data_IF_372221636058
#
_entry.id   IF_372221636058
#
_cell.length_a   1.000
_cell.length_b   1.000
_cell.length_c   1.000
_cell.angle_alpha   90.00
_cell.angle_beta   90.00
_cell.angle_gamma   90.00
#
_symmetry.space_group_name_H-M   'P 1'
#
loop_
_entity.id
_entity.type
_entity.pdbx_description
1 polymer ?
#
# COMPACT_ATOMS: atom_id res chain seq x y z
N UNK A 1 34.86 15.37 18.28
CA UNK A 1 33.62 14.37 18.38
C UNK A 1 32.74 14.70 17.47
N UNK A 2 32.53 14.37 16.35
CA UNK A 2 31.65 15.33 15.04
C UNK A 2 30.77 13.82 14.95
N UNK A 3 29.49 14.82 15.29
CA UNK A 3 28.12 14.36 15.06
C UNK A 3 27.46 14.38 13.18
N UNK A 4 27.30 13.23 12.94
CA UNK A 4 26.97 13.04 11.32
C UNK A 4 25.55 13.37 11.62
N UNK A 5 24.94 14.16 10.86
CA UNK A 5 23.46 14.73 10.91
C UNK A 5 23.04 14.09 9.73
N UNK A 6 22.55 12.93 9.65
CA UNK A 6 22.29 12.37 8.64
C UNK A 6 20.83 13.15 8.04
N UNK A 7 20.76 13.93 7.44
CA UNK A 7 19.14 14.41 7.15
C UNK A 7 18.71 13.61 5.87
N UNK A 8 17.70 12.41 5.93
CA UNK A 8 17.22 12.34 4.51
C UNK A 8 16.32 12.96 4.02
N UNK A 9 16.67 13.82 2.74
CA UNK A 9 15.30 14.42 2.28
C UNK A 9 14.86 13.31 1.05
N UNK A 10 13.77 12.94 0.79
CA UNK A 10 12.92 12.13 0.11
C UNK A 10 12.61 13.55 -0.70
N UNK A 11 13.56 13.84 -2.28
CA UNK A 11 12.65 14.95 -2.70
C UNK A 11 12.00 14.24 -4.01
N UNK A 12 11.03 14.58 -4.20
CA UNK A 12 10.13 14.00 -4.98
C UNK A 12 10.32 14.91 -6.39
N UNK A 13 11.54 14.72 -6.99
CA UNK A 13 11.27 15.31 -8.28
C UNK A 13 10.28 15.49 -9.74
N UNK A 14 9.35 16.33 -9.54
CA UNK A 14 8.36 16.49 -10.63
C UNK A 14 9.04 17.17 -11.89
N UNK A 15 9.44 16.32 -12.86
CA UNK A 15 9.78 16.44 -13.77
C UNK A 15 8.94 17.15 -15.13
N UNK A 16 8.20 17.92 -15.87
CA UNK A 16 7.35 18.11 -16.44
C UNK A 16 7.12 17.25 -17.43
N UNK A 17 8.76 16.19 -17.55
CA UNK A 17 8.41 15.26 -18.90
C UNK A 17 8.37 13.85 -18.35
N UNK A 18 8.47 13.59 -17.47
CA UNK A 18 8.06 12.31 -16.91
C UNK A 18 7.21 12.07 -15.31
N UNK A 19 6.15 11.48 -15.58
CA UNK A 19 5.54 11.59 -14.58
C UNK A 19 5.52 10.45 -13.45
N UNK A 20 6.44 10.00 -13.06
CA UNK A 20 6.80 8.82 -12.77
C UNK A 20 7.73 8.78 -11.19
N UNK A 21 7.99 7.96 -10.14
CA UNK A 21 8.46 8.05 -9.16
C UNK A 21 9.77 7.26 -9.50
N UNK A 22 10.82 7.92 -8.94
CA UNK A 22 12.17 7.51 -9.05
C UNK A 22 12.54 7.19 -7.50
N UNK A 23 13.28 6.14 -7.33
CA UNK A 23 14.31 6.26 -6.65
C UNK A 23 15.45 6.57 -6.28
N UNK A 24 15.23 7.88 -6.19
CA UNK A 24 16.66 9.05 -5.97
C UNK A 24 17.89 8.08 -4.98
N UNK A 25 18.95 8.03 -5.53
CA UNK A 25 20.36 7.58 -4.25
C UNK A 25 20.86 8.71 -4.79
N UNK A 26 20.94 9.26 -2.93
CA UNK A 26 22.31 10.09 -3.11
C UNK A 26 23.48 9.70 -2.98
N UNK A 27 24.63 10.05 -3.37
CA UNK A 27 26.11 9.29 -3.28
C UNK A 27 26.40 10.80 -2.87
N UNK A 28 27.16 10.82 -1.21
CA UNK A 28 28.16 11.90 -1.07
C UNK A 28 29.32 11.27 -0.91
N UNK A 29 29.94 12.16 -1.86
CA UNK A 29 31.31 11.92 -2.63
C UNK A 29 32.26 13.23 -1.96
N UNK A 30 33.20 13.28 -0.63
CA UNK A 30 33.24 14.66 -0.66
C UNK A 30 34.14 15.32 -1.46
N UNK A 31 34.92 15.01 -2.39
CA UNK A 31 35.01 15.38 -3.80
C UNK A 31 34.61 15.74 -4.75
N UNK A 32 33.64 15.66 -5.00
CA UNK A 32 32.60 16.27 -6.26
C UNK A 32 31.52 16.88 -6.00
N UNK A 33 31.70 18.31 -6.68
CA UNK A 33 30.73 19.41 -6.46
C UNK A 33 29.25 18.65 -6.89
N UNK A 34 28.39 19.18 -6.01
CA UNK A 34 26.95 18.74 -5.83
C UNK A 34 25.69 18.88 -7.63
N UNK A 35 26.61 19.33 -8.29
CA UNK A 35 26.29 19.97 -9.83
C UNK A 35 26.50 19.07 -10.60
N UNK A 36 27.44 17.98 -10.27
CA UNK A 36 28.04 16.73 -11.32
C UNK A 36 27.71 15.07 -10.93
N UNK A 37 26.60 15.14 -9.32
CA UNK A 37 25.72 14.06 -9.39
C UNK A 37 24.05 13.54 -10.38
N UNK A 38 23.81 14.33 -10.55
CA UNK A 38 23.14 13.85 -12.36
C UNK A 38 23.34 14.44 -13.38
N UNK A 39 24.05 12.95 -13.80
CA UNK A 39 23.84 12.96 -14.94
C UNK A 39 23.24 13.23 -16.25
N UNK A 40 23.59 14.48 -17.03
CA UNK A 40 22.39 14.55 -18.56
C UNK A 40 21.98 13.65 -19.33
N UNK A 41 23.22 12.32 -19.38
CA UNK A 41 23.25 11.60 -19.88
C UNK A 41 22.60 10.13 -19.61
N UNK A 42 21.76 10.13 -18.29
CA UNK A 42 20.78 9.18 -17.94
C UNK A 42 19.37 9.36 -19.02
N UNK A 43 19.79 8.76 -20.08
CA UNK A 43 18.41 8.88 -21.46
C UNK A 43 17.30 8.65 -20.11
N UNK A 44 16.09 9.29 -19.80
CA UNK A 44 15.39 9.15 -18.87
C UNK A 44 14.47 7.83 -19.66
N UNK A 45 13.54 7.12 -18.86
CA UNK A 45 13.01 5.91 -18.87
C UNK A 45 12.70 6.21 -20.30
N UNK A 46 12.90 5.03 -21.31
CA UNK A 46 11.94 4.78 -22.54
C UNK A 46 10.55 5.10 -22.52
N UNK A 47 10.51 5.58 -23.48
CA UNK A 47 8.86 6.65 -24.03
C UNK A 47 7.87 5.79 -23.07
N UNK A 48 7.70 6.27 -21.30
CA UNK A 48 6.89 6.23 -20.92
C UNK A 48 5.33 6.06 -21.63
N UNK A 49 4.96 4.49 -21.11
CA UNK A 49 3.86 3.82 -21.57
C UNK A 49 2.60 5.16 -21.02
N UNK A 50 2.17 6.13 -21.63
CA UNK A 50 0.93 6.91 -21.07
C UNK A 50 -0.25 6.08 -19.94
N UNK A 51 -0.24 4.67 -20.19
CA UNK A 51 -1.23 3.76 -19.23
C UNK A 51 -0.56 3.43 -18.10
N UNK A 52 0.70 3.10 -18.12
CA UNK A 52 1.43 2.34 -16.88
C UNK A 52 2.71 2.89 -16.52
N UNK A 53 2.83 2.47 -15.71
CA UNK A 53 4.21 3.23 -14.92
C UNK A 53 5.13 2.25 -13.72
N UNK A 54 6.33 1.99 -14.13
CA UNK A 54 6.59 1.28 -13.28
C UNK A 54 8.14 1.61 -12.51
N UNK A 55 8.68 1.60 -11.58
CA UNK A 55 9.90 1.92 -10.87
C UNK A 55 11.01 1.60 -11.72
N UNK A 56 11.99 2.13 -11.37
CA UNK A 56 13.06 1.48 -11.52
C UNK A 56 13.66 0.15 -10.98
N UNK A 57 12.92 -0.04 -9.85
CA UNK A 57 13.70 -1.25 -8.87
C UNK A 57 12.46 -1.78 -9.11
N UNK A 58 11.27 -1.90 -10.12
CA UNK A 58 10.15 -2.81 -9.96
C UNK A 58 8.93 -2.34 -8.86
N UNK A 59 9.41 -1.87 -7.81
CA UNK A 59 8.67 -2.26 -6.66
C UNK A 59 7.65 -1.06 -6.43
N UNK A 60 7.14 -0.31 -7.67
CA UNK A 60 6.04 0.53 -7.28
C UNK A 60 5.33 0.64 -8.73
N UNK A 61 4.26 0.09 -8.82
CA UNK A 61 3.55 -0.31 -10.02
C UNK A 61 2.21 1.48 -10.21
N UNK A 62 1.67 1.88 -11.11
CA UNK A 62 0.47 2.62 -11.28
C UNK A 62 -0.03 2.46 -12.54
N UNK A 63 -1.45 1.55 -12.56
CA UNK A 63 -1.98 1.94 -13.86
C UNK A 63 -3.15 2.63 -14.11
N UNK A 64 -2.73 3.78 -14.84
CA UNK A 64 -3.92 5.21 -15.25
C UNK A 64 -5.25 4.97 -15.47
N UNK A 65 -5.19 3.73 -16.79
CA UNK A 65 -6.12 3.59 -17.21
C UNK A 65 -7.12 2.27 -16.59
N UNK A 66 -6.61 1.94 -15.64
CA UNK A 66 -6.99 0.46 -14.77
C UNK A 66 -7.71 1.09 -13.49
N UNK A 67 -6.99 2.43 -13.29
CA UNK A 67 -7.42 3.27 -12.14
C UNK A 67 -6.64 3.02 -10.54
N UNK A 68 -5.38 1.76 -10.63
CA UNK A 68 -5.06 1.20 -9.32
C UNK A 68 -3.42 1.68 -9.55
N UNK A 69 -2.56 1.36 -8.52
CA UNK A 69 -1.65 0.96 -8.25
C UNK A 69 -1.16 -0.28 -6.91
N UNK A 70 0.01 -0.54 -7.04
CA UNK A 70 0.77 -1.72 -6.30
C UNK A 70 2.22 -1.00 -5.81
N UNK A 71 2.25 -1.43 -4.57
CA UNK A 71 3.82 -1.42 -4.13
C UNK A 71 4.30 -3.29 -4.01
N UNK A 72 5.37 -3.43 -4.27
CA UNK A 72 5.66 -4.61 -4.03
C UNK A 72 7.40 -4.83 -3.73
N UNK A 73 7.65 -4.79 -2.32
CA UNK A 73 8.27 -4.75 -1.72
C UNK A 73 8.79 -6.35 -1.13
N UNK A 74 9.81 -6.64 -0.46
CA UNK A 74 10.04 -7.81 0.00
C UNK A 74 8.89 -7.76 1.53
N UNK A 75 9.13 -6.87 2.00
CA UNK A 75 8.47 -7.21 3.33
C UNK A 75 6.95 -6.06 3.29
N UNK A 76 6.80 -5.31 2.41
CA UNK A 76 5.71 -4.62 1.88
C UNK A 76 4.78 -4.99 0.94
N UNK A 77 3.58 -5.58 0.61
CA UNK A 77 2.70 -5.99 -0.25
C UNK A 77 1.16 -5.06 -0.07
N UNK A 78 1.51 -4.19 -1.28
CA UNK A 78 0.27 -3.44 -1.28
C UNK A 78 -0.68 -3.11 -2.42
N UNK A 79 -2.20 -3.06 -2.89
CA UNK A 79 -2.57 -2.65 -4.04
C UNK A 79 -3.33 -0.95 -3.29
N UNK A 80 -3.96 0.05 -4.20
CA UNK A 80 -4.16 1.30 -4.05
C UNK A 80 -5.11 1.32 -5.32
N UNK A 81 -5.97 1.79 -5.04
CA UNK A 81 -7.13 2.54 -6.33
C UNK A 81 -8.41 2.32 -6.44
N UNK A 82 -9.30 2.23 -7.26
CA UNK A 82 -10.89 1.85 -7.87
C UNK A 82 -10.45 0.42 -8.31
N UNK A 83 -11.12 -0.33 -7.40
CA UNK A 83 -11.32 -1.46 -7.72
C UNK A 83 -13.03 -2.39 -8.25
N UNK A 84 -12.80 -2.87 -9.17
CA UNK A 84 -14.04 -3.88 -9.39
C UNK A 84 -14.72 -5.06 -8.51
N UNK A 85 -15.51 -5.54 -8.28
CA UNK A 85 -15.68 -6.59 -7.66
C UNK A 85 -15.08 -7.93 -7.88
N UNK A 86 -13.93 -8.71 -7.49
CA UNK A 86 -13.52 -9.77 -7.84
C UNK A 86 -12.36 -9.51 -8.41
N UNK A 87 -11.87 -8.16 -8.36
CA UNK A 87 -10.46 -8.35 -9.39
C UNK A 87 -9.37 -8.43 -8.70
N UNK A 88 -8.47 -9.58 -9.27
CA UNK A 88 -7.69 -10.39 -8.78
C UNK A 88 -6.13 -9.25 -9.24
N UNK A 89 -5.44 -8.86 -8.58
CA UNK A 89 -4.21 -8.49 -8.68
C UNK A 89 -2.72 -9.06 -7.86
N UNK A 90 -2.02 -9.60 -8.70
CA UNK A 90 -0.91 -10.66 -8.17
C UNK A 90 0.25 -10.01 -8.13
N UNK A 91 0.97 -10.14 -7.02
CA UNK A 91 2.15 -9.49 -6.71
C UNK A 91 2.92 -10.43 -6.55
N UNK A 92 4.75 -10.10 -6.37
CA UNK A 92 5.86 -10.95 -6.20
C UNK A 92 5.51 -12.02 -5.21
N UNK A 93 6.38 -13.40 -4.87
CA UNK A 93 6.07 -14.05 -3.62
C UNK A 93 5.07 -14.70 -3.36
N UNK A 94 3.70 -14.86 -4.47
CA UNK A 94 2.83 -15.40 -4.29
C UNK A 94 1.62 -14.62 -3.59
N UNK A 95 1.76 -13.72 -3.45
CA UNK A 95 0.72 -12.92 -2.92
C UNK A 95 -0.08 -12.20 -3.87
N UNK A 96 -1.52 -12.35 -3.49
CA UNK A 96 -2.62 -12.14 -4.16
C UNK A 96 -3.77 -11.20 -3.16
N UNK A 97 -4.26 -10.23 -3.97
CA UNK A 97 -5.60 -9.42 -3.44
C UNK A 97 -6.66 -9.67 -4.75
N UNK A 98 -7.63 -10.00 -3.84
CA UNK A 98 -9.16 -9.85 -4.71
C UNK A 98 -9.45 -9.34 -3.65
N UNK A 99 -10.41 -7.79 -4.82
CA UNK A 99 -10.79 -6.91 -4.33
C UNK A 99 -12.22 -7.25 -4.40
N UNK A 100 -12.96 -6.28 -2.78
CA UNK A 100 -13.92 -5.93 -3.23
C UNK A 100 -14.36 -4.43 -4.13
N UNK A 101 -15.49 -3.80 -4.22
CA UNK A 101 -15.76 -2.83 -5.57
C UNK A 101 -15.45 -2.12 -4.43
N UNK A 102 -15.15 -0.68 -5.71
CA UNK A 102 -14.93 0.60 -4.64
C UNK A 102 -13.35 1.12 -4.26
N UNK A 103 -13.38 2.22 -4.24
CA UNK A 103 -12.10 2.95 -3.75
C UNK A 103 -10.82 2.04 -2.32
N UNK A 104 -10.35 1.92 -2.76
CA UNK A 104 -9.58 1.41 -0.84
C UNK A 104 -8.23 1.23 -1.21
N UNK A 105 -7.46 1.34 -0.62
CA UNK A 105 -6.13 0.72 -0.02
C UNK A 105 -6.28 -0.35 0.52
N UNK A 106 -5.40 -1.60 0.30
CA UNK A 106 -5.43 -2.77 1.15
C UNK A 106 -3.50 -2.90 1.08
N UNK A 107 -3.20 -2.92 2.54
CA UNK A 107 -1.65 -3.30 2.68
C UNK A 107 -1.51 -4.23 3.45
N UNK A 108 0.04 -5.32 3.09
CA UNK A 108 0.44 -6.45 4.15
C UNK A 108 1.50 -5.33 4.63
N UNK A 109 1.79 -5.13 5.86
CA UNK A 109 3.42 -4.95 6.06
C UNK A 109 3.95 -5.93 7.07
N UNK A 110 5.10 -6.46 7.08
CA UNK A 110 5.68 -7.38 8.12
C UNK A 110 6.68 -6.13 9.25
N UNK A 111 6.34 -6.47 9.83
CA UNK A 111 6.54 -6.15 11.47
C UNK A 111 7.69 -6.38 12.28
N UNK A 112 7.56 -8.52 11.76
CA UNK A 112 8.74 -8.66 12.79
C UNK A 112 10.29 -8.62 11.92
N UNK A 113 10.15 -8.21 10.47
CA UNK A 113 11.56 -7.91 9.99
C UNK A 113 11.88 -8.83 9.02
N UNK A 114 11.26 -9.94 9.03
CA UNK A 114 11.64 -10.82 7.80
C UNK A 114 10.46 -10.01 6.43
N UNK A 115 11.04 -11.11 5.00
CA UNK A 115 10.05 -11.11 4.29
C UNK A 115 8.18 -11.72 4.65
N UNK A 116 7.53 -11.19 3.93
CA UNK A 116 6.00 -11.03 4.05
C UNK A 116 6.04 -12.59 3.99
N UNK A 117 6.49 -13.48 3.57
CA UNK A 117 6.27 -14.94 3.35
C UNK A 117 6.99 -15.89 4.83
N UNK A 118 7.31 -15.15 5.37
CA UNK A 118 8.52 -15.54 6.34
C UNK A 118 7.99 -14.59 8.11
N UNK A 119 7.41 -13.58 7.51
CA UNK A 119 7.37 -12.77 8.81
C UNK A 119 5.82 -13.36 10.10
N UNK A 120 6.50 -13.11 11.51
CA UNK A 120 5.83 -13.92 12.28
C UNK A 120 4.57 -12.68 12.88
N UNK A 121 4.74 -11.48 12.39
CA UNK A 121 4.04 -10.52 12.48
C UNK A 121 3.81 -9.90 11.37
N UNK A 122 2.28 -9.43 11.09
CA UNK A 122 1.84 -8.98 9.54
C UNK A 122 1.29 -7.44 10.44
N UNK A 123 1.11 -6.47 9.49
CA UNK A 123 -0.21 -5.28 9.85
C UNK A 123 -0.73 -5.43 8.64
N UNK A 124 -1.99 -5.52 8.54
CA UNK A 124 -2.89 -5.78 7.44
C UNK A 124 -4.00 -3.86 7.57
N UNK A 125 -2.95 -3.12 7.11
CA UNK A 125 -4.21 -2.46 7.16
C UNK A 125 -5.03 -2.10 5.57
N UNK A 126 -6.25 -1.78 5.48
CA UNK A 126 -7.68 -1.48 5.06
C UNK A 126 -8.26 -0.48 5.14
N UNK A 127 -8.14 0.71 4.21
CA UNK A 127 -8.83 1.83 4.11
C UNK A 127 -9.73 2.47 3.11
N UNK A 128 -11.20 2.41 2.87
CA UNK A 128 -11.61 2.84 1.99
C UNK A 128 -11.92 4.34 2.14
N UNK A 129 -12.86 4.94 1.68
CA UNK A 129 -13.64 5.87 1.66
C UNK A 129 -13.98 6.57 3.34
N UNK A 130 -13.17 7.80 3.43
CA UNK A 130 -14.08 8.05 5.00
C UNK A 130 -13.98 9.27 4.54
N UNK A 131 -15.42 10.16 5.45
CA UNK A 131 -16.51 10.82 5.51
C UNK A 131 -17.24 10.98 6.78
N UNK A 132 -17.08 12.85 6.98
CA UNK A 132 -18.06 13.20 8.45
C UNK A 132 -19.40 12.77 8.30
N UNK A 133 -19.70 12.12 9.42
CA UNK A 133 -21.20 12.07 9.42
C UNK A 133 -22.52 13.51 9.10
N UNK A 134 -23.08 13.43 7.96
CA UNK A 134 -23.86 14.06 7.33
C UNK A 134 -23.02 15.51 6.36
N UNK A 135 -22.19 14.92 5.90
CA UNK A 135 -21.45 15.44 4.87
C UNK A 135 -22.46 15.30 3.49
N UNK A 136 -22.28 16.25 3.21
CA UNK A 136 -22.82 16.59 1.79
C UNK A 136 -21.89 17.51 0.69
N UNK A 137 -22.44 16.06 -0.97
CA UNK A 137 -21.83 16.92 -1.73
C UNK A 137 -22.71 17.09 -2.56
N UNK A 138 -22.15 18.21 -3.96
CA UNK A 138 -23.24 18.20 -5.19
C UNK A 138 -23.27 16.62 -5.82
N UNK A 139 -23.87 16.98 -6.98
CA UNK A 139 -24.55 15.81 -7.66
C UNK A 139 -23.50 14.91 -8.33
N UNK A 140 -22.73 15.67 -8.69
CA UNK A 140 -21.16 15.29 -9.35
C UNK A 140 -19.94 14.86 -8.37
N UNK A 141 -20.37 15.45 -6.76
CA UNK A 141 -19.47 14.90 -5.99
C UNK A 141 -18.36 15.68 -6.27
N UNK A 142 -18.04 16.95 -7.32
CA UNK A 142 -16.86 17.57 -7.28
C UNK A 142 -16.67 18.55 -5.95
N UNK A 143 -17.50 18.84 -5.20
CA UNK A 143 -17.68 20.44 -4.78
C UNK A 143 -18.50 19.67 -3.27
N UNK A 144 -17.86 19.88 -2.07
CA UNK A 144 -18.25 19.75 -0.67
C UNK A 144 -19.32 20.86 -0.84
N UNK A 145 -20.71 20.87 -0.26
CA UNK A 145 -21.75 21.78 0.33
C UNK A 145 -21.77 22.13 2.03
N UNK A 146 -21.71 21.01 2.40
CA UNK A 146 -21.65 21.08 4.19
C UNK A 146 -20.54 19.33 4.60
N UNK A 147 -19.86 20.05 5.49
CA UNK A 147 -18.77 19.58 6.39
C UNK A 147 -19.49 18.28 6.84
N UNK A 148 -20.35 18.60 7.41
CA UNK A 148 -20.88 17.59 8.59
C UNK A 148 -20.20 18.07 9.88
N UNK A 149 -20.60 16.53 10.39
CA UNK A 149 -19.74 16.48 12.14
C UNK A 149 -19.47 15.32 12.34
N UNK A 150 -18.79 15.10 13.54
CA UNK A 150 -18.34 14.01 13.93
C UNK A 150 -19.22 12.93 14.26
N UNK A 151 -19.09 11.58 14.39
CA UNK A 151 -17.94 11.07 14.04
C UNK A 151 -17.24 11.04 12.46
N UNK A 152 -16.27 10.30 12.06
CA UNK A 152 -16.02 10.18 10.82
C UNK A 152 -16.49 8.82 11.14
N UNK A 153 -17.30 8.52 9.44
CA UNK A 153 -17.64 7.29 9.43
C UNK A 153 -16.27 7.04 8.15
N UNK A 154 -16.45 5.07 8.11
CA UNK A 154 -15.16 5.05 7.47
C UNK A 154 -15.74 3.69 6.48
N UNK A 155 -15.76 3.75 5.53
CA UNK A 155 -16.46 2.56 4.44
C UNK A 155 -15.73 1.27 4.75
N UNK A 156 -16.24 -0.08 5.39
CA UNK A 156 -15.13 -0.93 5.10
C UNK A 156 -15.11 -1.58 4.04
N UNK A 157 -13.54 -2.29 4.18
CA UNK A 157 -12.97 -2.57 2.82
C UNK A 157 -13.65 -3.66 2.79
N UNK A 158 -13.78 -4.54 1.86
CA UNK A 158 -13.82 -6.22 1.67
C UNK A 158 -12.87 -6.81 0.75
N UNK A 159 -11.99 -7.54 1.40
CA UNK A 159 -10.81 -8.52 0.20
C UNK A 159 -11.13 -9.50 0.68
N UNK A 160 -10.34 -10.49 -0.22
CA UNK A 160 -9.70 -12.18 0.16
C UNK A 160 -8.34 -11.62 -0.78
N UNK A 161 -7.14 -11.90 0.85
CA UNK A 161 -5.54 -12.05 0.90
C UNK A 161 -5.36 -13.70 0.79
N UNK A 162 -4.28 -13.61 -0.34
CA UNK A 162 -3.70 -15.08 -0.32
C UNK A 162 -2.09 -14.49 -0.75
N UNK A 163 -1.64 -15.48 0.32
CA UNK A 163 -0.08 -15.25 0.41
C UNK A 163 0.50 -17.02 1.06
N UNK A 164 1.53 -17.39 0.26
CA UNK A 164 2.26 -18.03 0.42
C UNK A 164 3.00 -17.75 1.55
N UNK A 165 2.95 -19.02 2.69
CA UNK A 165 3.85 -18.68 4.15
C UNK A 165 4.54 -19.51 4.94
N UNK A 166 5.36 -19.43 5.52
CA UNK A 166 6.15 -20.43 6.26
C UNK A 166 5.93 -20.42 7.38
N UNK A 167 5.10 -19.69 7.64
CA UNK A 167 4.79 -19.79 9.07
C UNK A 167 3.28 -19.99 9.65
N UNK A 168 3.66 -21.35 10.12
CA UNK A 168 2.12 -21.99 10.44
C UNK A 168 1.65 -21.49 12.18
N UNK A 169 0.32 -21.24 12.33
CA UNK A 169 -0.22 -21.68 13.60
C UNK A 169 -0.93 -19.46 13.83
N UNK A 170 -0.67 -18.61 12.53
CA UNK A 170 -0.99 -17.64 12.61
C UNK A 170 -2.35 -16.93 12.98
N UNK A 171 -3.14 -16.34 13.74
CA UNK A 171 -4.17 -16.05 13.55
C UNK A 171 -4.49 -14.30 13.01
N UNK A 172 -5.79 -13.89 12.24
CA UNK A 172 -5.46 -13.07 12.05
C UNK A 172 -6.97 -12.14 13.18
N UNK A 173 -6.68 -11.08 13.85
CA UNK A 173 -7.36 -10.22 14.95
C UNK A 173 -7.63 -8.89 13.99
N UNK A 174 -8.59 -8.51 14.59
CA UNK A 174 -9.22 -7.26 13.86
C UNK A 174 -8.98 -6.39 15.23
N UNK A 175 -8.51 -5.25 14.34
CA UNK A 175 -8.23 -4.13 15.81
C UNK A 175 -8.24 -2.74 15.54
N UNK A 176 -9.13 -2.45 17.08
CA UNK A 176 -9.53 -0.94 16.77
C UNK A 176 -8.45 0.26 16.57
N UNK A 177 -9.11 1.23 16.49
CA UNK A 177 -8.37 2.09 16.06
C UNK A 177 -7.49 2.74 17.81
N UNK A 178 -7.99 2.34 18.88
CA UNK A 178 -6.75 2.52 19.97
C UNK A 178 -5.77 1.46 20.12
N UNK A 179 -6.10 0.25 19.35
CA UNK A 179 -5.46 -1.00 19.34
C UNK A 179 -5.90 -1.89 20.03
N UNK A 180 -7.02 -1.92 20.46
CA UNK A 180 -7.52 -3.17 21.38
C UNK A 180 -8.27 -4.34 20.51
N UNK A 181 -7.76 -5.47 20.62
CA UNK A 181 -8.84 -6.53 19.70
C UNK A 181 -10.04 -6.70 20.15
N UNK A 182 -10.67 -6.76 18.89
CA UNK A 182 -12.44 -6.73 18.78
C UNK A 182 -13.04 -8.38 18.47
N UNK A 183 -12.08 -8.99 17.97
CA UNK A 183 -12.37 -10.30 17.54
C UNK A 183 -11.43 -10.90 16.64
N UNK A 184 -11.22 -12.03 16.58
CA UNK A 184 -10.73 -13.34 15.56
C UNK A 184 -11.42 -13.35 14.30
N UNK A 185 -11.06 -12.75 13.25
CA UNK A 185 -11.48 -12.92 11.96
C UNK A 185 -10.91 -14.35 11.04
N UNK A 186 -11.78 -14.70 10.72
CA UNK A 186 -11.61 -16.03 9.56
C UNK A 186 -10.24 -15.94 8.73
N UNK A 187 -9.54 -16.96 8.74
CA UNK A 187 -8.61 -17.18 8.45
C UNK A 187 -7.72 -19.08 8.09
N UNK A 188 -7.81 -18.86 6.61
CA UNK A 188 -7.29 -20.12 6.58
C UNK A 188 -6.11 -20.73 6.06
N UNK A 189 -4.93 -21.82 6.12
CA UNK A 189 -3.91 -21.52 5.40
C UNK A 189 -3.95 -23.65 4.87
N UNK A 190 -3.82 -23.50 3.86
CA UNK A 190 -3.96 -24.89 2.90
C UNK A 190 -2.52 -25.26 1.53
N UNK A 191 -2.31 -25.95 2.01
CA UNK A 191 -0.81 -26.16 0.84
C UNK A 191 0.07 -25.32 0.75
N UNK A 192 0.76 -24.58 2.17
CA UNK A 192 1.17 -23.81 2.30
C UNK A 192 0.49 -21.98 2.18
N UNK A 193 -0.27 -22.12 1.13
CA UNK A 193 -1.07 -20.75 1.01
C UNK A 193 -2.38 -20.58 2.33
N UNK A 194 -1.66 -18.76 2.86
CA UNK A 194 -2.83 -18.42 3.44
C UNK A 194 -3.89 -17.96 2.85
N UNK A 195 -5.25 -17.91 3.20
CA UNK A 195 -6.34 -17.04 3.16
C UNK A 195 -6.80 -16.28 4.08
N UNK A 196 -6.53 -15.07 4.05
CA UNK A 196 -7.02 -13.95 4.90
C UNK A 196 -8.50 -13.61 4.59
N UNK A 197 -9.74 -13.04 4.82
CA UNK A 197 -10.77 -12.47 4.60
C UNK A 197 -11.06 -11.43 5.31
N UNK A 198 -11.31 -10.39 4.67
CA UNK A 198 -11.04 -9.14 5.60
C UNK A 198 -12.59 -8.22 5.21
N UNK A 199 -13.19 -7.40 6.18
CA UNK A 199 -13.93 -6.64 5.76
C UNK A 199 -15.68 -7.05 6.21
N UNK A 200 -15.54 -8.56 6.35
CA UNK A 200 -17.01 -9.01 6.45
C UNK A 200 -17.18 -9.26 7.83
N UNK A 201 -16.48 -10.27 8.91
CA UNK A 201 -16.31 -10.40 10.11
C UNK A 201 -15.56 -9.24 10.56
N UNK A 202 -15.87 -8.41 11.84
CA UNK A 202 -15.66 -7.75 12.69
C UNK A 202 -14.61 -6.72 11.61
N UNK A 203 -15.08 -5.83 10.90
CA UNK A 203 -15.02 -4.72 9.81
C UNK A 203 -14.10 -3.75 10.57
N UNK A 204 -12.70 -3.39 10.23
CA UNK A 204 -11.91 -2.70 10.93
C UNK A 204 -10.92 -1.90 9.60
N UNK A 205 -9.96 -0.84 10.23
CA UNK A 205 -9.07 -0.23 9.08
C UNK A 205 -7.21 -1.34 9.27
N UNK A 206 -7.67 -1.70 10.51
CA UNK A 206 -6.59 -2.50 10.86
C UNK A 206 -6.43 -4.17 11.31
N UNK A 207 -6.11 -4.58 10.88
CA UNK A 207 -5.78 -6.37 11.29
C UNK A 207 -4.44 -6.89 11.78
N UNK A 208 -3.83 -7.87 12.59
CA UNK A 208 -2.98 -8.01 12.76
C UNK A 208 -2.97 -9.55 12.69
N UNK A 209 -2.13 -10.15 11.82
CA UNK A 209 -2.20 -11.74 12.25
C UNK A 209 -0.88 -12.24 12.34
N UNK A 210 -0.44 -13.00 13.45
CA UNK A 210 0.60 -12.70 14.45
C UNK A 210 0.30 -14.70 15.05
N UNK A 211 1.38 -14.89 15.68
CA UNK A 211 1.30 -16.13 16.22
C UNK A 211 0.80 -16.26 17.34
#
# INVERSE_FOLDING_TARGET
MWFFRVILYCAVVFSEKSQGFFKVRFVFDDDKDFATAISPDDEGPAALDRDTFTSDTGELFRNYAAGYGMIDTAKTKSVFGTFRKGQKIKLKNGVEFEMGAGFATVTLTSLSGEDINDAKLILVTAVGRAENTGAEYNEDHTKRISLGHGPVLIEPVNATIRMESSVKGMRLWSIDPDGAYTGEVPSSMTDGVRELKIGEVYPSIYYLLSI
#
